data_IF_824488629142
#
_entry.id   IF_824488629142
#
_cell.length_a   1.000
_cell.length_b   1.000
_cell.length_c   1.000
_cell.angle_alpha   90.00
_cell.angle_beta   90.00
_cell.angle_gamma   90.00
#
_symmetry.space_group_name_H-M   'P 1'
#
loop_
_entity.id
_entity.type
_entity.pdbx_description
1 polymer ?
#
# COMPACT_ATOMS: atom_id res chain seq x y z
N UNK A 1 -33.65 7.03 -26.25
CA UNK A 1 -33.13 5.80 -26.33
C UNK A 1 -32.01 5.95 -25.40
N UNK A 2 -32.55 4.61 -24.71
CA UNK A 2 -31.59 3.83 -23.76
C UNK A 2 -31.66 2.21 -24.09
N UNK A 3 -30.33 1.94 -24.41
CA UNK A 3 -29.59 0.56 -23.99
C UNK A 3 -27.91 0.53 -23.91
N UNK A 4 -27.47 -0.29 -23.45
CA UNK A 4 -27.05 -1.20 -21.92
C UNK A 4 -25.95 -1.18 -21.31
N UNK A 5 -26.39 -1.80 -20.14
CA UNK A 5 -25.40 -1.88 -19.15
C UNK A 5 -25.28 -3.70 -19.29
N UNK A 6 -23.74 -4.67 -18.85
CA UNK A 6 -23.94 -5.58 -18.47
C UNK A 6 -23.97 -6.05 -17.35
N UNK A 7 -24.72 -6.94 -16.73
CA UNK A 7 -24.99 -7.60 -15.69
C UNK A 7 -24.50 -9.40 -15.93
N UNK A 8 -24.63 -10.17 -14.95
CA UNK A 8 -23.61 -11.31 -14.80
C UNK A 8 -24.38 -12.36 -15.55
N UNK A 9 -23.55 -13.19 -15.65
CA UNK A 9 -23.82 -14.86 -16.50
C UNK A 9 -23.59 -15.77 -14.95
N UNK A 10 -25.00 -16.44 -14.97
CA UNK A 10 -25.15 -17.54 -14.40
C UNK A 10 -25.60 -19.39 -14.79
N UNK A 11 -25.06 -19.97 -13.86
CA UNK A 11 -25.35 -21.02 -14.45
C UNK A 11 -26.28 -21.90 -14.94
N UNK A 12 -25.45 -23.28 -15.91
CA UNK A 12 -26.36 -24.67 -16.37
C UNK A 12 -24.93 -25.18 -17.08
N UNK A 13 -24.84 -26.86 -16.37
CA UNK A 13 -25.87 -27.29 -15.98
C UNK A 13 -25.58 -28.86 -16.60
N UNK A 14 -25.15 -29.81 -16.49
CA UNK A 14 -25.45 -31.22 -17.14
C UNK A 14 -23.95 -31.73 -17.56
N UNK A 15 -23.61 -33.03 -17.62
CA UNK A 15 -23.90 -33.42 -16.44
C UNK A 15 -23.97 -35.34 -17.28
N UNK A 16 -22.38 -36.21 -17.00
CA UNK A 16 -22.53 -37.48 -17.26
C UNK A 16 -21.50 -38.15 -17.10
N UNK A 17 -21.33 -38.64 -15.82
CA UNK A 17 -20.87 -40.05 -15.37
C UNK A 17 -21.30 -40.32 -14.05
N UNK A 18 -21.93 -41.27 -13.88
CA UNK A 18 -22.61 -41.40 -12.11
C UNK A 18 -21.87 -41.94 -10.76
N UNK A 19 -21.59 -41.30 -9.83
CA UNK A 19 -23.19 -42.32 -9.07
C UNK A 19 -22.95 -43.16 -8.28
N UNK A 20 -21.94 -43.06 -6.92
CA UNK A 20 -23.07 -43.63 -5.78
C UNK A 20 -22.71 -42.63 -3.86
N UNK A 21 -23.89 -42.47 -4.02
CA UNK A 21 -23.75 -42.21 -2.31
C UNK A 21 -22.87 -42.16 -1.40
N UNK A 22 -22.50 -40.92 -0.76
CA UNK A 22 -22.26 -40.62 0.75
C UNK A 22 -23.45 -39.92 1.36
N UNK A 23 -23.53 -40.66 2.41
CA UNK A 23 -24.31 -40.12 3.88
C UNK A 23 -24.30 -40.99 4.76
N UNK A 24 -24.12 -40.95 6.29
CA UNK A 24 -23.49 -40.00 6.81
C UNK A 24 -22.93 -40.68 7.74
N UNK A 25 -22.53 -39.62 9.01
CA UNK A 25 -22.04 -39.40 10.22
C UNK A 25 -21.84 -40.85 11.41
N UNK A 26 -21.02 -40.73 12.07
CA UNK A 26 -20.58 -40.19 13.92
C UNK A 26 -20.80 -41.91 14.46
N UNK A 27 -19.49 -41.80 15.09
CA UNK A 27 -19.03 -42.85 16.34
C UNK A 27 -19.96 -42.92 17.76
N UNK A 28 -20.08 -43.11 18.39
CA UNK A 28 -18.89 -44.24 19.40
C UNK A 28 -19.55 -45.69 19.73
N UNK A 29 -18.34 -46.73 20.10
CA UNK A 29 -18.35 -47.51 20.62
C UNK A 29 -19.16 -47.55 22.14
N UNK A 30 -20.26 -49.17 22.23
CA UNK A 30 -20.03 -49.96 23.48
C UNK A 30 -20.83 -50.99 23.38
N UNK A 31 -20.08 -52.49 24.19
CA UNK A 31 -20.50 -53.27 24.23
C UNK A 31 -19.65 -54.49 23.63
N UNK A 32 -18.98 -55.24 24.50
CA UNK A 32 -19.21 -56.34 25.14
C UNK A 32 -19.25 -57.75 24.54
N UNK A 33 -18.36 -58.51 25.23
CA UNK A 33 -18.43 -59.92 25.96
C UNK A 33 -18.91 -60.75 24.57
N UNK A 34 -18.45 -61.91 24.86
CA UNK A 34 -18.24 -63.31 24.14
C UNK A 34 -17.91 -63.55 23.19
N UNK A 35 -16.91 -65.04 22.36
CA UNK A 35 -17.40 -66.36 23.43
C UNK A 35 -16.08 -66.92 22.90
N UNK A 36 -15.49 -68.16 23.42
CA UNK A 36 -14.81 -69.67 23.71
C UNK A 36 -13.61 -69.95 21.98
N UNK A 37 -12.49 -70.05 23.01
CA UNK A 37 -11.59 -71.07 22.82
C UNK A 37 -10.54 -70.99 23.25
N UNK A 38 -9.91 -71.65 24.46
CA UNK A 38 -9.53 -73.46 24.55
C UNK A 38 -7.78 -73.10 24.32
N UNK A 39 -7.13 -73.21 25.44
CA UNK A 39 -5.70 -73.94 24.88
C UNK A 39 -5.06 -73.86 26.92
N UNK A 40 -4.99 -74.92 27.42
CA UNK A 40 -3.91 -75.83 28.18
C UNK A 40 -3.42 -74.84 28.40
N UNK A 41 -1.85 -74.66 29.55
CA UNK A 41 -1.06 -75.54 30.41
C UNK A 41 -0.95 -75.48 31.39
N UNK A 42 -0.75 -76.65 32.16
CA UNK A 42 -0.59 -76.38 33.56
C UNK A 42 0.18 -75.47 34.39
N UNK A 43 -0.03 -75.02 35.90
CA UNK A 43 0.77 -76.06 36.68
C UNK A 43 0.90 -75.54 38.44
N UNK A 44 0.15 -75.60 39.16
CA UNK A 44 0.15 -75.69 40.59
C UNK A 44 -0.69 -76.49 41.56
N UNK A 45 -0.28 -77.31 42.26
CA UNK A 45 -0.58 -77.56 43.42
C UNK A 45 -0.42 -77.28 44.97
N UNK A 46 -0.86 -77.28 46.34
CA UNK A 46 -1.86 -76.10 46.54
C UNK A 46 -0.80 -75.64 47.84
N UNK A 47 -1.76 -74.91 48.47
CA UNK A 47 -1.91 -74.50 49.89
C UNK A 47 -2.07 -73.64 50.98
N UNK A 48 -3.24 -73.70 51.64
CA UNK A 48 -3.24 -72.68 52.74
C UNK A 48 -3.73 -71.14 52.90
N UNK A 49 -4.69 -70.27 53.45
CA UNK A 49 -5.50 -70.41 54.07
C UNK A 49 -6.54 -69.26 54.24
N UNK A 50 -7.39 -69.20 55.44
CA UNK A 50 -8.62 -68.38 55.68
C UNK A 50 -7.89 -67.35 56.13
N UNK A 51 -8.54 -65.73 55.55
CA UNK A 51 -9.20 -64.85 56.72
C UNK A 51 -10.56 -64.05 55.19
N UNK A 52 -11.55 -64.22 55.90
CA UNK A 52 -12.40 -63.12 55.45
C UNK A 52 -11.96 -62.16 56.69
N UNK A 53 -12.26 -60.93 56.29
CA UNK A 53 -12.14 -59.93 56.93
C UNK A 53 -13.20 -58.96 56.01
N UNK A 54 -14.40 -58.66 56.86
CA UNK A 54 -15.64 -57.88 56.92
C UNK A 54 -15.36 -56.77 55.31
N UNK A 55 -16.12 -56.19 54.56
CA UNK A 55 -16.71 -54.81 53.94
C UNK A 55 -16.53 -53.48 54.90
N UNK A 56 -15.06 -52.93 55.12
CA UNK A 56 -15.39 -51.82 55.70
C UNK A 56 -15.54 -50.41 54.72
N UNK A 57 -16.64 -49.87 54.48
CA UNK A 57 -16.51 -48.72 53.41
C UNK A 57 -15.85 -47.65 54.01
N UNK A 58 -14.57 -47.38 53.36
CA UNK A 58 -13.36 -46.65 53.82
C UNK A 58 -14.19 -45.49 53.38
N UNK A 59 -13.76 -44.06 54.24
CA UNK A 59 -14.09 -42.58 54.58
C UNK A 59 -12.69 -42.23 53.89
N UNK A 60 -13.22 -40.89 53.13
CA UNK A 60 -12.28 -39.99 52.52
C UNK A 60 -11.22 -39.88 52.73
N UNK A 61 -10.68 -39.91 54.46
CA UNK A 61 -9.31 -39.95 55.28
C UNK A 61 -8.48 -41.11 55.46
N UNK A 62 -9.19 -41.87 54.63
CA UNK A 62 -8.05 -43.25 54.23
C UNK A 62 -8.02 -44.15 53.34
N UNK A 63 -8.18 -42.58 51.89
CA UNK A 63 -8.26 -43.39 50.84
C UNK A 63 -6.17 -43.62 50.53
N UNK A 64 -5.96 -44.86 50.33
CA UNK A 64 -4.25 -44.80 50.09
C UNK A 64 -4.47 -45.66 48.31
N UNK A 65 -3.70 -44.96 47.63
CA UNK A 65 -3.10 -45.20 46.50
C UNK A 65 -3.51 -46.31 45.60
N UNK A 66 -3.76 -47.75 46.25
CA UNK A 66 -4.65 -48.61 45.99
C UNK A 66 -5.75 -49.22 46.44
N UNK A 67 -6.68 -48.32 47.02
CA UNK A 67 -8.23 -48.21 47.14
C UNK A 67 -8.54 -48.63 45.77
N UNK A 68 -9.62 -49.31 45.47
CA UNK A 68 -10.28 -49.61 44.72
C UNK A 68 -11.51 -48.79 44.67
N UNK A 69 -11.61 -47.86 43.61
CA UNK A 69 -12.95 -47.66 43.66
C UNK A 69 -14.71 -48.07 44.04
N UNK A 70 -14.17 -49.12 44.26
CA UNK A 70 -16.07 -50.16 44.80
C UNK A 70 -15.38 -49.93 45.87
N UNK A 71 -14.41 -49.93 46.92
CA UNK A 71 -14.60 -49.96 48.21
C UNK A 71 -14.60 -48.29 48.67
N UNK A 72 -15.08 -47.37 48.43
CA UNK A 72 -14.83 -46.34 48.48
C UNK A 72 -16.35 -45.76 49.10
N UNK A 73 -16.84 -44.86 50.07
CA UNK A 73 -17.68 -44.42 50.52
C UNK A 73 -19.00 -43.80 49.32
N UNK A 74 -20.11 -43.91 49.55
CA UNK A 74 -20.85 -43.44 48.26
C UNK A 74 -20.68 -41.94 47.91
N UNK A 75 -20.37 -41.24 49.02
CA UNK A 75 -20.20 -39.87 49.27
C UNK A 75 -18.85 -39.69 48.35
N UNK A 76 -17.97 -40.08 48.95
CA UNK A 76 -16.48 -40.04 48.15
C UNK A 76 -16.20 -40.49 46.73
N UNK A 77 -17.35 -41.80 46.42
CA UNK A 77 -17.34 -41.80 45.15
C UNK A 77 -18.35 -41.05 44.04
N UNK A 78 -19.35 -40.34 45.07
CA UNK A 78 -19.81 -38.93 44.00
C UNK A 78 -18.80 -38.09 43.70
N UNK A 79 -18.34 -38.10 44.58
CA UNK A 79 -17.20 -36.56 44.60
C UNK A 79 -16.45 -36.70 43.67
N UNK A 80 -15.80 -37.92 43.42
CA UNK A 80 -14.54 -38.27 42.41
C UNK A 80 -15.36 -37.94 41.08
N UNK A 81 -16.87 -39.10 40.78
CA UNK A 81 -17.35 -38.57 39.55
C UNK A 81 -17.32 -37.03 39.15
N UNK A 82 -17.96 -36.49 40.01
CA UNK A 82 -18.38 -35.43 39.51
C UNK A 82 -16.70 -34.56 39.52
N UNK A 83 -15.85 -34.65 39.89
CA UNK A 83 -14.51 -34.20 39.78
C UNK A 83 -14.03 -34.57 38.30
N UNK A 84 -14.16 -35.67 38.15
CA UNK A 84 -14.13 -36.48 36.72
C UNK A 84 -14.62 -35.59 35.66
N UNK A 85 -15.87 -35.63 35.96
CA UNK A 85 -16.55 -34.80 34.88
C UNK A 85 -16.55 -33.65 34.45
N UNK A 86 -16.14 -32.48 35.76
CA UNK A 86 -15.43 -30.91 35.22
C UNK A 86 -14.22 -31.68 34.92
N UNK A 87 -13.22 -32.36 34.87
CA UNK A 87 -11.81 -32.34 34.26
C UNK A 87 -12.52 -32.72 32.81
N UNK A 88 -13.55 -34.05 32.53
CA UNK A 88 -13.95 -33.93 31.37
C UNK A 88 -14.26 -32.94 30.22
N UNK A 89 -14.78 -31.99 30.93
CA UNK A 89 -15.74 -30.85 30.46
C UNK A 89 -14.54 -29.45 29.73
N UNK A 90 -13.54 -29.70 30.95
CA UNK A 90 -12.14 -28.77 31.02
C UNK A 90 -11.29 -28.98 30.05
N UNK A 91 -10.99 -30.71 29.77
CA UNK A 91 -10.45 -30.98 28.16
C UNK A 91 -11.77 -30.83 27.69
N UNK A 92 -12.58 -30.99 27.20
CA UNK A 92 -13.50 -29.94 26.30
C UNK A 92 -13.13 -29.24 25.40
N UNK A 93 -13.24 -27.88 26.27
CA UNK A 93 -13.47 -26.85 26.66
C UNK A 93 -11.64 -26.27 25.94
N UNK A 94 -10.50 -27.18 26.00
CA UNK A 94 -9.40 -26.99 25.90
C UNK A 94 -9.62 -27.70 24.17
N UNK A 95 -10.13 -28.42 24.21
CA UNK A 95 -10.19 -28.99 22.80
C UNK A 95 -10.27 -28.26 21.78
N UNK A 96 -11.60 -27.28 22.15
CA UNK A 96 -12.42 -26.42 21.52
C UNK A 96 -11.71 -25.06 21.11
N UNK A 97 -10.86 -24.55 22.49
CA UNK A 97 -9.50 -23.65 21.91
C UNK A 97 -9.07 -23.97 21.12
N UNK A 98 -8.30 -24.95 21.36
CA UNK A 98 -7.15 -25.89 20.36
C UNK A 98 -7.66 -25.69 18.58
N UNK A 99 -9.10 -25.97 18.60
CA UNK A 99 -9.75 -25.69 17.51
C UNK A 99 -10.02 -24.53 16.76
N UNK A 100 -10.27 -23.31 17.83
CA UNK A 100 -10.19 -22.34 17.38
C UNK A 100 -9.04 -21.09 17.42
N UNK A 101 -7.98 -21.68 18.20
CA UNK A 101 -6.47 -21.02 17.12
C UNK A 101 -6.46 -20.46 16.71
N UNK A 102 -6.25 -21.61 15.71
CA UNK A 102 -6.23 -21.81 13.58
C UNK A 102 -6.58 -20.78 13.24
N UNK A 103 -7.70 -20.61 13.44
CA UNK A 103 -8.59 -19.70 12.51
C UNK A 103 -8.39 -18.44 13.37
N UNK A 104 -8.42 -18.01 14.35
CA UNK A 104 -7.78 -16.76 14.97
C UNK A 104 -6.51 -16.25 14.61
N UNK A 105 -5.58 -16.89 14.76
CA UNK A 105 -4.45 -17.06 14.16
C UNK A 105 -3.83 -16.27 12.57
N UNK A 106 -5.30 -17.16 11.64
CA UNK A 106 -5.39 -16.13 10.05
C UNK A 106 -5.31 -15.02 10.51
N UNK A 107 -6.45 -14.54 11.30
CA UNK A 107 -7.44 -13.61 10.74
C UNK A 107 -6.35 -12.35 11.51
N UNK A 108 -5.35 -12.65 12.72
CA UNK A 108 -4.59 -12.13 13.22
C UNK A 108 -3.03 -11.61 11.84
N UNK A 109 -2.74 -12.55 11.23
CA UNK A 109 -1.98 -12.33 10.69
C UNK A 109 -2.28 -11.86 9.19
N UNK A 110 -3.42 -11.74 8.71
CA UNK A 110 -4.35 -11.05 7.63
C UNK A 110 -4.31 -9.50 8.22
N UNK A 111 -4.73 -8.96 9.62
CA UNK A 111 -4.66 -7.35 10.26
C UNK A 111 -3.25 -6.78 9.82
N UNK A 112 -2.07 -7.95 9.98
CA UNK A 112 -1.07 -7.19 9.82
C UNK A 112 -0.59 -6.88 8.65
N UNK A 113 -0.87 -7.92 7.81
CA UNK A 113 -1.11 -7.34 5.97
C UNK A 113 -1.74 -6.23 5.59
N UNK A 114 -3.08 -6.62 6.10
CA UNK A 114 -4.41 -5.39 5.97
C UNK A 114 -3.38 -3.81 6.44
N UNK A 115 -2.73 -3.45 7.65
CA UNK A 115 -2.80 -2.34 8.09
C UNK A 115 -1.16 -1.95 7.80
N UNK A 116 -0.41 -2.46 6.87
CA UNK A 116 0.46 -2.27 5.67
C UNK A 116 0.25 -1.77 4.98
N UNK A 117 -0.93 -2.52 4.15
CA UNK A 117 -1.05 -1.69 3.06
C UNK A 117 -2.14 -0.71 3.05
N UNK A 118 -2.79 -0.71 4.07
CA UNK A 118 -3.75 0.81 4.23
C UNK A 118 -2.80 2.11 4.67
N UNK A 119 -1.73 1.69 5.48
CA UNK A 119 -0.33 2.74 5.28
C UNK A 119 0.13 3.32 3.97
N UNK A 120 0.87 1.89 3.01
CA UNK A 120 1.09 2.32 1.82
C UNK A 120 0.26 3.20 1.25
N UNK A 121 -1.04 2.86 1.06
CA UNK A 121 -2.17 3.11 0.35
C UNK A 121 -2.34 4.82 0.92
N UNK A 122 -2.31 4.92 2.18
CA UNK A 122 -2.32 6.29 3.03
C UNK A 122 -1.00 7.53 2.25
N UNK A 123 0.37 6.50 2.66
CA UNK A 123 1.15 7.32 1.94
C UNK A 123 0.93 7.81 0.62
N UNK A 124 0.56 6.80 -0.63
CA UNK A 124 0.07 7.44 -1.64
C UNK A 124 -0.57 8.21 -1.94
N UNK A 125 -1.62 7.97 -1.45
CA UNK A 125 -2.98 9.24 -1.48
C UNK A 125 -1.93 10.67 -0.85
N UNK A 126 -1.59 11.00 -0.04
CA UNK A 126 -1.00 11.77 0.52
C UNK A 126 -0.13 12.48 -0.31
N UNK A 127 0.80 11.92 -0.65
CA UNK A 127 2.19 12.00 -1.85
C UNK A 127 0.93 12.55 -3.14
N UNK A 128 0.11 12.32 -3.93
CA UNK A 128 -0.50 12.48 -4.80
C UNK A 128 -1.30 13.76 -4.53
N UNK A 129 -2.20 13.62 -3.32
CA UNK A 129 -3.25 14.98 -2.93
C UNK A 129 -2.47 16.27 -2.39
N UNK A 130 -1.37 15.99 -1.71
CA UNK A 130 -1.12 17.15 -0.79
C UNK A 130 -0.18 17.24 -1.64
N UNK A 131 1.09 16.78 -2.22
CA UNK A 131 1.95 16.96 -2.70
C UNK A 131 1.88 17.83 -3.88
N UNK A 132 1.45 16.99 -4.69
CA UNK A 132 1.15 16.90 -6.61
C UNK A 132 -0.26 17.69 -6.76
N UNK A 133 -1.40 17.35 -6.41
CA UNK A 133 -2.45 18.18 -6.81
C UNK A 133 -2.45 19.25 -6.46
N UNK A 134 -2.22 19.55 -5.37
CA UNK A 134 -2.11 21.01 -4.33
C UNK A 134 -0.89 22.13 -5.39
N UNK A 135 0.07 21.38 -5.78
CA UNK A 135 1.29 22.02 -6.32
C UNK A 135 0.66 22.30 -7.69
N UNK A 136 0.00 21.49 -8.49
CA UNK A 136 -0.89 21.71 -9.44
C UNK A 136 -1.99 22.55 -9.56
N UNK A 137 -3.21 22.59 -8.23
CA UNK A 137 -3.60 23.45 -8.81
C UNK A 137 -3.40 25.40 -7.94
N UNK A 138 -2.15 25.10 -7.62
CA UNK A 138 -1.75 26.57 -7.52
C UNK A 138 -0.82 27.04 -8.99
N UNK A 139 -0.15 25.92 -9.19
CA UNK A 139 0.28 26.06 -11.21
C UNK A 139 -1.18 27.02 -11.76
N UNK A 140 -2.38 26.04 -12.18
CA UNK A 140 -3.52 26.73 -12.25
C UNK A 140 -4.08 27.77 -12.28
N UNK A 141 -3.86 28.02 -10.58
CA UNK A 141 -4.62 29.71 -10.28
C UNK A 141 -3.90 30.11 -10.89
N UNK A 142 -2.35 30.67 -10.98
CA UNK A 142 -1.66 31.52 -11.41
C UNK A 142 -1.60 31.35 -12.92
N UNK A 143 -1.79 30.69 -13.54
CA UNK A 143 -1.93 30.46 -15.03
C UNK A 143 -3.23 30.90 -15.08
N UNK A 144 -4.24 30.63 -14.36
CA UNK A 144 -5.38 31.50 -14.82
C UNK A 144 -5.45 32.56 -14.43
N UNK A 145 -5.27 33.37 -13.09
CA UNK A 145 -4.98 34.42 -12.85
C UNK A 145 -4.03 35.54 -14.19
N UNK A 146 -3.24 34.76 -14.28
CA UNK A 146 -2.43 35.41 -15.69
C UNK A 146 -3.37 35.23 -17.22
N UNK A 147 -4.33 34.89 -16.95
CA UNK A 147 -4.99 34.59 -18.34
C UNK A 147 -6.25 35.96 -18.62
N UNK A 148 -6.65 36.26 -17.08
CA UNK A 148 -7.56 36.77 -16.36
C UNK A 148 -6.86 38.56 -17.15
N UNK A 149 -5.82 38.39 -16.35
CA UNK A 149 -5.07 39.94 -16.75
C UNK A 149 -4.93 39.91 -18.16
N UNK A 150 -4.59 38.96 -18.74
CA UNK A 150 -4.10 39.23 -20.36
C UNK A 150 -5.43 39.56 -20.99
N UNK A 151 -6.63 38.61 -20.52
CA UNK A 151 -8.06 39.21 -20.96
C UNK A 151 -8.79 40.54 -20.86
N UNK A 152 -8.75 40.77 -19.98
CA UNK A 152 -8.71 42.70 -19.33
C UNK A 152 -7.68 43.80 -19.87
N UNK A 153 -6.48 43.20 -20.41
CA UNK A 153 -5.83 43.94 -21.03
C UNK A 153 -6.25 44.16 -22.31
N UNK A 154 -6.95 42.97 -23.16
CA UNK A 154 -7.48 42.66 -24.78
C UNK A 154 -9.06 43.43 -24.31
N UNK A 155 -10.12 43.26 -23.39
CA UNK A 155 -10.93 44.17 -23.09
C UNK A 155 -11.10 45.25 -23.10
N UNK A 156 -10.16 45.93 -22.34
CA UNK A 156 -9.51 47.54 -22.31
C UNK A 156 -8.79 48.08 -23.56
N UNK A 157 -8.44 47.52 -24.36
CA UNK A 157 -7.63 47.64 -25.71
C UNK A 157 -9.25 47.57 -26.91
N UNK A 158 -9.87 46.69 -26.70
CA UNK A 158 -11.76 46.80 -27.25
C UNK A 158 -12.22 47.97 -26.79
N UNK A 159 -12.47 48.45 -25.71
CA UNK A 159 -13.23 49.55 -25.26
C UNK A 159 -12.58 50.93 -25.37
N UNK A 160 -11.45 50.46 -25.87
CA UNK A 160 -10.52 51.44 -26.37
C UNK A 160 -11.02 52.36 -27.93
N UNK A 161 -10.83 51.19 -28.80
CA UNK A 161 -11.45 51.11 -30.09
C UNK A 161 -12.77 51.45 -30.52
N UNK A 162 -13.72 50.89 -29.49
CA UNK A 162 -15.10 51.90 -29.57
C UNK A 162 -15.43 52.92 -29.54
N UNK A 163 -13.95 53.75 -28.57
CA UNK A 163 -14.74 55.24 -28.70
C UNK A 163 -13.96 56.03 -29.51
N UNK A 164 -14.70 57.16 -30.42
CA UNK A 164 -14.00 58.19 -31.15
C UNK A 164 -12.58 58.41 -30.92
N UNK A 165 -12.18 58.12 -32.09
CA UNK A 165 -10.62 58.73 -32.36
C UNK A 165 -9.98 59.77 -30.96
N UNK A 166 -10.22 60.82 -30.98
CA UNK A 166 -10.39 61.87 -29.59
C UNK A 166 -10.62 61.48 -28.58
N UNK A 167 -10.95 60.57 -27.83
CA UNK A 167 -11.03 59.50 -26.54
C UNK A 167 -10.12 58.54 -26.33
N UNK A 168 -9.60 58.26 -27.56
CA UNK A 168 -8.11 56.84 -27.38
C UNK A 168 -7.29 57.72 -26.55
N UNK A 169 -7.34 56.33 -25.33
CA UNK A 169 -6.26 56.92 -24.31
C UNK A 169 -4.64 57.01 -25.10
N UNK A 170 -4.15 57.70 -24.92
CA UNK A 170 -2.82 57.66 -25.64
C UNK A 170 -1.54 56.75 -25.01
N UNK A 171 -0.87 56.19 -25.64
CA UNK A 171 0.37 55.05 -24.84
C UNK A 171 -0.01 53.55 -25.09
N UNK A 172 -1.48 53.38 -25.55
CA UNK A 172 -1.85 51.96 -25.47
C UNK A 172 -1.46 50.95 -26.21
N UNK A 173 -0.82 51.67 -27.65
CA UNK A 173 -0.32 51.40 -29.04
C UNK A 173 1.11 51.60 -29.16
N UNK A 174 2.31 52.32 -28.22
CA UNK A 174 3.24 52.88 -28.13
C UNK A 174 4.18 52.50 -27.34
N UNK A 175 5.25 52.11 -27.32
CA UNK A 175 6.18 51.90 -26.32
C UNK A 175 6.06 53.16 -25.31
N UNK A 176 6.10 52.98 -24.25
CA UNK A 176 6.43 53.97 -23.13
C UNK A 176 8.43 53.94 -23.18
N UNK A 177 8.78 55.04 -24.61
CA UNK A 177 10.07 55.35 -24.27
C UNK A 177 9.88 56.53 -22.99
N UNK A 178 10.45 56.13 -21.92
CA UNK A 178 10.96 57.15 -21.08
C UNK A 178 9.96 58.44 -20.96
N UNK A 179 8.91 58.77 -20.29
CA UNK A 179 7.83 59.60 -20.09
C UNK A 179 8.65 60.41 -19.01
N UNK A 180 9.75 61.37 -19.31
CA UNK A 180 10.26 62.50 -18.62
C UNK A 180 8.69 63.21 -17.72
N UNK A 181 9.29 63.23 -16.75
CA UNK A 181 8.31 64.07 -15.22
C UNK A 181 7.53 64.97 -15.95
N UNK A 182 6.42 64.78 -15.64
CA UNK A 182 5.42 66.12 -16.33
C UNK A 182 4.24 66.35 -16.45
N UNK A 183 3.60 65.38 -15.58
CA UNK A 183 2.07 65.30 -16.32
C UNK A 183 0.86 64.76 -15.36
N UNK A 184 -0.03 64.98 -14.59
CA UNK A 184 -1.02 64.28 -13.87
C UNK A 184 -1.16 62.97 -13.71
N UNK A 185 -0.92 62.38 -12.61
CA UNK A 185 -0.89 61.25 -12.45
C UNK A 185 -0.70 59.50 -12.90
N UNK A 186 0.90 59.71 -12.16
CA UNK A 186 1.36 58.37 -12.07
C UNK A 186 1.01 57.10 -11.53
N UNK A 187 -0.68 57.38 -10.72
CA UNK A 187 -1.43 56.27 -10.83
C UNK A 187 -2.18 55.88 -11.75
N UNK A 188 -2.86 56.39 -12.51
CA UNK A 188 -3.19 55.78 -14.24
C UNK A 188 -2.31 55.95 -15.38
N UNK A 189 -0.53 56.12 -15.40
CA UNK A 189 0.06 55.69 -16.20
C UNK A 189 0.48 54.19 -15.53
N UNK A 190 0.47 53.86 -14.37
CA UNK A 190 0.38 52.26 -13.90
C UNK A 190 -0.66 51.35 -14.56
N UNK A 191 -1.98 51.56 -14.48
CA UNK A 191 -2.97 51.42 -15.36
C UNK A 191 -3.23 51.33 -16.95
N UNK A 192 -2.03 52.12 -17.36
CA UNK A 192 -2.41 52.18 -19.16
C UNK A 192 -2.11 50.94 -19.73
N UNK A 193 -3.01 50.11 -20.52
CA UNK A 193 -2.58 48.97 -21.25
C UNK A 193 -1.57 48.93 -22.19
N UNK A 194 -0.06 48.03 -21.61
CA UNK A 194 1.09 48.52 -22.25
C UNK A 194 0.49 46.99 -23.10
N UNK A 195 0.26 46.95 -24.25
CA UNK A 195 0.21 45.95 -25.00
C UNK A 195 1.89 45.50 -25.55
N UNK A 196 2.76 46.45 -25.98
CA UNK A 196 3.70 46.25 -26.57
C UNK A 196 4.80 45.32 -25.42
N UNK A 197 4.77 45.80 -24.02
CA UNK A 197 5.29 44.75 -22.65
C UNK A 197 5.05 43.49 -22.85
N UNK A 198 3.56 43.21 -23.35
CA UNK A 198 3.10 42.23 -23.55
C UNK A 198 3.17 41.21 -24.58
N UNK A 199 3.38 41.66 -25.36
CA UNK A 199 3.95 41.35 -26.89
C UNK A 199 5.16 40.72 -26.77
N UNK A 200 5.94 41.76 -26.17
CA UNK A 200 7.43 41.40 -25.72
C UNK A 200 7.48 40.30 -24.77
N UNK A 201 7.07 39.79 -23.98
CA UNK A 201 7.05 38.66 -23.10
C UNK A 201 6.44 37.76 -23.60
N UNK A 202 5.49 37.68 -24.49
CA UNK A 202 4.92 36.49 -25.22
C UNK A 202 6.32 36.28 -26.29
N UNK A 203 6.43 37.26 -27.19
CA UNK A 203 7.45 36.70 -27.70
C UNK A 203 8.64 36.07 -27.04
N UNK A 204 9.15 36.82 -26.21
CA UNK A 204 10.30 36.21 -24.95
C UNK A 204 10.10 34.87 -24.47
N UNK A 205 8.17 34.20 -23.86
CA UNK A 205 7.88 33.30 -23.93
C UNK A 205 8.31 32.37 -24.79
N UNK A 206 7.99 32.40 -26.24
CA UNK A 206 7.40 31.26 -27.10
C UNK A 206 8.94 31.20 -28.05
N UNK A 207 9.75 31.89 -27.44
CA UNK A 207 11.34 32.03 -28.02
C UNK A 207 12.37 30.87 -26.95
N UNK A 208 11.50 31.37 -25.25
CA UNK A 208 11.76 29.82 -24.72
C UNK A 208 11.65 28.80 -25.12
N UNK A 209 10.24 28.46 -25.39
CA UNK A 209 9.53 27.09 -26.05
C UNK A 209 9.85 26.60 -27.09
N UNK A 210 10.39 27.38 -28.00
CA UNK A 210 11.49 26.79 -28.91
C UNK A 210 12.67 26.40 -28.98
N UNK A 211 12.94 27.37 -28.28
CA UNK A 211 14.82 26.63 -27.52
C UNK A 211 14.67 25.08 -26.74
N UNK A 212 13.30 25.06 -25.88
CA UNK A 212 13.23 23.31 -25.65
C UNK A 212 12.49 22.97 -26.09
N UNK A 213 11.51 22.68 -27.48
CA UNK A 213 11.65 22.31 -28.56
C UNK A 213 12.58 21.93 -29.37
N UNK A 214 13.40 22.73 -29.22
CA UNK A 214 15.28 22.42 -30.04
C UNK A 214 15.71 21.50 -29.38
N UNK A 215 15.59 21.63 -28.37
CA UNK A 215 16.41 20.92 -26.92
C UNK A 215 16.23 19.44 -27.11
N UNK A 216 14.59 19.24 -27.05
CA UNK A 216 13.79 18.14 -27.74
C UNK A 216 14.31 16.98 -28.26
N UNK A 217 13.92 17.81 -29.94
CA UNK A 217 14.60 16.89 -30.81
C UNK A 217 16.47 16.77 -30.78
N UNK A 218 17.16 17.20 -30.24
CA UNK A 218 18.27 17.08 -30.23
C UNK A 218 18.89 16.21 -29.45
N UNK A 219 17.54 15.72 -28.14
CA UNK A 219 17.79 14.24 -27.12
C UNK A 219 17.18 13.67 -28.11
N UNK A 220 16.35 13.14 -28.73
CA UNK A 220 15.55 12.27 -29.51
C UNK A 220 16.27 12.47 -30.22
N UNK A 221 17.37 13.15 -31.39
CA UNK A 221 18.51 12.45 -32.18
C UNK A 221 19.69 11.69 -31.42
N UNK A 222 19.95 12.12 -30.28
CA UNK A 222 20.92 11.32 -29.22
C UNK A 222 20.77 10.02 -28.99
N UNK A 223 19.20 10.24 -28.70
CA UNK A 223 18.72 8.28 -27.91
C UNK A 223 18.75 7.47 -29.39
N UNK A 224 18.02 8.22 -30.66
CA UNK A 224 17.35 7.43 -31.44
C UNK A 224 18.87 6.33 -31.51
N UNK A 225 20.39 6.67 -32.10
CA UNK A 225 20.90 5.54 -32.06
C UNK A 225 21.08 4.45 -30.50
N UNK A 226 20.82 4.80 -29.25
CA UNK A 226 21.32 4.27 -28.54
C UNK A 226 19.85 3.16 -28.54
N UNK A 227 18.14 3.31 -29.11
CA UNK A 227 17.27 2.77 -28.84
C UNK A 227 17.71 1.82 -29.86
N UNK A 228 18.58 2.30 -31.33
CA UNK A 228 18.88 1.23 -32.83
C UNK A 228 19.81 0.27 -31.67
N UNK A 229 21.04 0.61 -31.18
CA UNK A 229 21.56 -0.32 -30.47
C UNK A 229 21.21 -1.14 -29.60
N UNK A 230 20.35 -0.68 -29.20
CA UNK A 230 19.19 -1.92 -27.64
C UNK A 230 18.47 -2.42 -28.53
N UNK A 231 18.01 -2.30 -29.92
CA UNK A 231 17.41 -3.40 -30.74
C UNK A 231 18.41 -4.14 -31.28
N UNK A 232 19.24 -3.66 -31.67
CA UNK A 232 20.27 -5.12 -32.49
C UNK A 232 20.93 -5.38 -31.31
N UNK A 233 21.14 -5.39 -29.40
CA UNK A 233 21.27 -5.98 -28.82
C UNK A 233 20.34 -7.28 -28.60
N UNK A 234 18.63 -6.45 -28.74
CA UNK A 234 17.77 -7.07 -28.49
C UNK A 234 17.56 -8.73 -29.63
N UNK A 235 18.02 -7.99 -30.82
CA UNK A 235 17.58 -8.98 -31.83
C UNK A 235 18.43 -9.95 -31.70
N UNK A 236 20.14 -9.91 -31.57
CA UNK A 236 21.58 -10.62 -31.55
C UNK A 236 21.41 -11.63 -30.01
N UNK A 237 20.82 -10.87 -28.71
CA UNK A 237 20.40 -11.61 -27.46
C UNK A 237 19.08 -12.74 -28.03
N UNK A 238 17.92 -12.44 -28.79
CA UNK A 238 17.16 -13.38 -29.45
C UNK A 238 17.92 -14.19 -29.64
N UNK A 239 18.38 -14.21 -31.17
CA UNK A 239 18.97 -14.89 -32.17
C UNK A 239 19.79 -15.84 -31.59
N UNK A 240 20.69 -15.36 -30.94
CA UNK A 240 21.84 -16.42 -29.89
C UNK A 240 21.28 -17.01 -28.84
N UNK A 241 20.34 -17.30 -27.81
CA UNK A 241 19.76 -17.62 -26.61
C UNK A 241 18.02 -17.79 -26.99
N UNK A 242 17.70 -18.81 -27.36
CA UNK A 242 16.09 -19.33 -26.95
C UNK A 242 16.45 -19.45 -25.34
N UNK A 243 15.84 -19.20 -24.77
CA UNK A 243 15.29 -19.26 -23.17
C UNK A 243 16.22 -19.44 -21.98
N UNK A 244 16.83 -19.03 -21.52
CA UNK A 244 17.21 -19.30 -20.19
C UNK A 244 18.53 -18.33 -19.71
N UNK A 245 18.67 -17.24 -20.05
CA UNK A 245 19.48 -16.13 -19.87
C UNK A 245 19.25 -14.84 -19.31
N UNK A 246 18.08 -14.21 -19.72
CA UNK A 246 17.01 -13.15 -19.84
C UNK A 246 16.83 -12.31 -18.73
N UNK A 247 16.37 -13.42 -17.52
CA UNK A 247 16.20 -12.54 -16.53
C UNK A 247 17.08 -12.52 -15.48
N UNK A 248 18.46 -13.49 -15.57
CA UNK A 248 19.33 -12.96 -14.17
C UNK A 248 20.25 -11.50 -14.95
N UNK A 249 20.41 -11.46 -16.17
CA UNK A 249 20.92 -10.13 -16.89
C UNK A 249 20.17 -9.38 -16.22
N UNK A 250 18.72 -8.99 -16.31
CA UNK A 250 17.92 -7.73 -16.15
C UNK A 250 17.94 -7.65 -14.48
N UNK A 251 18.11 -8.84 -14.15
CA UNK A 251 17.90 -8.29 -12.56
C UNK A 251 19.40 -7.61 -11.88
N UNK A 252 20.49 -8.07 -12.58
CA UNK A 252 21.85 -7.69 -12.27
C UNK A 252 21.67 -6.52 -12.53
N UNK A 253 21.13 -5.98 -13.73
CA UNK A 253 21.06 -4.73 -14.26
C UNK A 253 20.31 -3.71 -13.29
N UNK A 254 19.58 -4.08 -12.87
CA UNK A 254 18.10 -3.45 -11.80
C UNK A 254 19.06 -3.28 -10.49
N UNK A 255 19.54 -4.12 -10.36
CA UNK A 255 20.52 -3.82 -8.87
C UNK A 255 21.98 -2.86 -9.17
N UNK A 256 22.21 -2.88 -10.56
CA UNK A 256 23.13 -2.00 -10.95
C UNK A 256 22.71 -0.62 -10.97
N UNK A 257 21.43 -0.20 -11.47
CA UNK A 257 20.88 0.92 -11.67
C UNK A 257 20.42 1.78 -10.19
N UNK A 258 20.00 0.50 -9.42
CA UNK A 258 19.81 1.19 -7.80
C UNK A 258 20.87 1.48 -7.42
N UNK A 259 22.09 0.63 -6.99
CA UNK A 259 22.91 1.01 -6.68
C UNK A 259 23.59 2.42 -6.81
N UNK A 260 23.47 2.72 -8.59
CA UNK A 260 24.07 3.98 -9.11
C UNK A 260 23.19 4.76 -8.57
N UNK A 261 21.66 4.79 -8.87
CA UNK A 261 20.53 5.79 -7.84
C UNK A 261 20.85 5.78 -6.74
N UNK A 262 21.43 5.16 -5.69
CA UNK A 262 21.83 5.27 -4.46
C UNK A 262 22.69 7.05 -4.33
N UNK A 263 23.64 6.43 -5.07
CA UNK A 263 25.28 6.95 -5.00
C UNK A 263 25.12 7.88 -5.58
N UNK A 264 23.56 8.43 -6.68
CA UNK A 264 23.58 10.00 -7.18
C UNK A 264 23.05 10.45 -6.46
N UNK A 265 21.63 10.00 -5.45
CA UNK A 265 20.69 10.70 -4.51
C UNK A 265 21.91 10.72 -2.79
N UNK A 266 22.94 10.48 -2.87
CA UNK A 266 24.05 10.79 -1.72
C UNK A 266 24.76 12.02 -2.08
N UNK A 267 25.24 11.76 -3.66
CA UNK A 267 25.82 13.31 -4.32
C UNK A 267 24.84 14.21 -4.29
N UNK A 268 24.41 14.38 -4.68
CA UNK A 268 22.92 15.26 -4.85
C UNK A 268 22.57 15.77 -3.24
N UNK A 269 22.12 14.99 -2.31
CA UNK A 269 22.18 15.57 -1.04
C UNK A 269 23.32 15.78 -0.27
N UNK A 270 24.82 15.61 -0.45
CA UNK A 270 25.68 16.44 -0.44
C UNK A 270 25.95 17.91 -1.00
N UNK A 271 25.33 18.18 -2.25
CA UNK A 271 25.23 19.37 -3.00
C UNK A 271 24.23 19.89 -1.99
N UNK A 272 22.81 19.50 -2.05
CA UNK A 272 21.70 19.92 -1.18
C UNK A 272 22.44 20.76 0.31
N UNK A 273 23.29 19.86 0.84
CA UNK A 273 23.42 20.48 2.09
C UNK A 273 24.62 21.64 2.06
N UNK A 274 25.41 21.37 0.81
CA UNK A 274 26.20 22.47 0.52
C UNK A 274 25.89 23.89 0.22
N UNK A 275 25.02 23.89 -0.45
CA UNK A 275 24.19 25.08 -1.20
C UNK A 275 23.16 25.59 0.30
N UNK A 276 22.71 24.75 1.30
CA UNK A 276 22.16 24.65 2.74
C UNK A 276 23.26 25.47 3.45
N UNK A 277 24.39 25.70 3.84
CA UNK A 277 25.14 25.89 4.61
C UNK A 277 25.64 26.77 3.79
N UNK A 278 26.07 27.26 2.56
CA UNK A 278 26.34 28.09 2.02
C UNK A 278 25.04 29.60 2.13
N UNK A 279 23.89 28.84 1.87
CA UNK A 279 22.78 29.73 2.42
C UNK A 279 22.54 30.13 3.54
N UNK A 280 23.27 29.42 4.80
CA UNK A 280 23.00 29.53 6.32
C UNK A 280 23.96 30.54 6.74
N UNK A 281 24.99 30.41 6.07
CA UNK A 281 26.46 31.52 6.20
C UNK A 281 25.98 32.99 5.72
N UNK A 282 25.34 32.84 4.44
CA UNK A 282 25.36 34.10 3.78
C UNK A 282 24.09 34.77 4.94
N UNK A 283 22.77 34.33 5.40
CA UNK A 283 22.07 34.82 6.20
C UNK A 283 22.69 35.04 7.37
N UNK A 284 23.65 34.42 8.06
CA UNK A 284 24.38 34.61 9.04
C UNK A 284 25.06 36.09 9.05
N UNK A 285 25.90 36.02 7.82
CA UNK A 285 26.25 37.36 7.23
C UNK A 285 25.53 38.62 7.34
N UNK A 286 24.29 38.21 6.76
CA UNK A 286 23.07 39.35 6.58
C UNK A 286 23.01 39.80 7.85
N UNK A 287 22.74 38.73 8.91
CA UNK A 287 22.45 39.28 10.38
C UNK A 287 23.69 40.10 10.91
N UNK A 288 24.80 39.34 10.56
CA UNK A 288 25.59 40.08 11.63
C UNK A 288 25.84 41.38 11.07
N UNK A 289 25.57 41.50 9.99
CA UNK A 289 26.22 42.91 9.19
C UNK A 289 25.31 43.75 9.91
N UNK A 290 23.81 43.41 10.39
CA UNK A 290 22.78 44.26 11.16
C UNK A 290 23.25 44.95 12.68
N UNK A 291 24.02 44.14 13.02
CA UNK A 291 24.77 44.19 14.25
C UNK A 291 25.64 45.56 14.53
N UNK A 292 26.21 45.91 13.90
CA UNK A 292 27.63 47.01 13.56
C UNK A 292 26.73 48.20 13.32
#
# INVERSE_FOLDING_TARGET
MSLATPAPAAALGGGLFGAVNNTATATPKLGAFGQTAQAQNASVQPQQQQQSVQAVRLDMNQVRGSTKFEDLSKEAQDGIIKIDNIISVIMGWKAEIDGFLPAHEEQIASLGHDVIYLERKYAMVQRAVLGDDVANIQELRSMSNQNIADAQLASKAVDNLKLPMSYHVPGLWTQPTNASAGGPSAAAAASEPDLISYFNRHIASLGERDRKLRGYISEIQAHMPRVEHGLYEKLTQLQATPGMGHQVGALEQIKGVLLDLRDAIIKQAVEVAKTREALMTLEQKLLGRERV
#
